data_IF_587364967973
#
_entry.id   IF_587364967973
#
_cell.length_a   1.000
_cell.length_b   1.000
_cell.length_c   1.000
_cell.angle_alpha   90.00
_cell.angle_beta   90.00
_cell.angle_gamma   90.00
#
_symmetry.space_group_name_H-M   'P 1'
#
loop_
_entity.id
_entity.type
_entity.pdbx_description
1 polymer ?
#
# COMPACT_ATOMS: atom_id res chain seq x y z
N UNK A 1 22.49 -7.45 3.23
CA UNK A 1 21.34 -7.47 4.25
C UNK A 1 21.26 -7.97 5.55
N UNK A 2 20.58 -7.21 6.51
CA UNK A 2 21.26 -7.66 8.00
C UNK A 2 20.38 -8.82 8.10
N UNK A 3 19.17 -9.05 7.54
CA UNK A 3 17.98 -9.86 7.53
C UNK A 3 18.40 -11.14 6.78
N UNK A 4 19.45 -11.73 5.97
CA UNK A 4 20.14 -12.72 5.12
C UNK A 4 21.13 -13.23 5.74
N UNK A 5 22.04 -12.31 6.75
CA UNK A 5 23.09 -13.00 7.72
C UNK A 5 22.34 -13.38 8.52
N UNK A 6 21.22 -12.89 9.09
CA UNK A 6 21.13 -13.65 10.56
C UNK A 6 19.78 -15.08 9.69
N UNK A 7 19.24 -15.02 8.59
CA UNK A 7 19.05 -16.44 8.12
C UNK A 7 19.99 -17.04 7.73
N UNK A 8 20.95 -16.94 7.06
CA UNK A 8 22.28 -17.73 6.69
C UNK A 8 22.85 -17.84 8.02
N UNK A 9 22.68 -17.52 8.87
CA UNK A 9 23.39 -17.75 10.59
C UNK A 9 22.15 -18.89 11.21
N UNK A 10 20.99 -19.02 10.67
CA UNK A 10 19.67 -19.88 11.62
C UNK A 10 19.31 -19.06 12.53
N UNK A 11 19.07 -17.84 12.78
CA UNK A 11 18.95 -17.02 14.00
C UNK A 11 17.89 -16.51 13.57
N UNK A 12 16.94 -17.10 12.54
CA UNK A 12 15.26 -16.30 12.75
C UNK A 12 14.55 -17.06 13.28
N UNK A 13 13.67 -17.31 14.23
CA UNK A 13 12.31 -17.92 14.85
C UNK A 13 11.02 -18.11 14.57
N UNK A 14 10.86 -17.04 13.28
CA UNK A 14 9.30 -17.19 12.80
C UNK A 14 9.76 -16.83 10.98
N UNK A 15 9.14 -17.32 10.14
CA UNK A 15 9.16 -16.93 8.90
C UNK A 15 8.63 -15.24 8.44
N UNK A 16 9.98 -15.03 8.11
CA UNK A 16 10.18 -13.15 7.52
C UNK A 16 9.57 -13.19 6.19
N UNK A 17 8.70 -12.40 5.77
CA UNK A 17 8.57 -11.81 4.00
C UNK A 17 8.72 -10.32 3.97
N UNK A 18 9.70 -10.03 3.19
CA UNK A 18 10.44 -8.68 3.22
C UNK A 18 10.15 -8.35 1.68
N UNK A 19 9.60 -7.13 1.41
CA UNK A 19 9.48 -6.60 0.03
C UNK A 19 10.20 -5.29 0.03
N UNK A 20 11.61 -5.38 -1.07
CA UNK A 20 12.52 -4.22 -1.34
C UNK A 20 11.69 -2.91 -1.96
N UNK A 21 11.93 -1.97 -1.15
CA UNK A 21 11.28 -0.42 -1.83
C UNK A 21 12.19 -0.04 -3.11
N UNK A 22 11.38 0.19 -4.31
CA UNK A 22 11.85 -0.09 -6.03
C UNK A 22 12.99 1.04 -5.81
N UNK A 23 12.60 1.99 -5.12
CA UNK A 23 13.38 3.18 -5.31
C UNK A 23 14.71 3.45 -4.87
N UNK A 24 14.84 2.46 -3.23
CA UNK A 24 15.79 2.14 -3.34
C UNK A 24 17.20 1.41 -3.39
N UNK A 25 16.81 0.45 -4.38
CA UNK A 25 17.43 -0.51 -5.46
C UNK A 25 16.98 -1.86 -5.02
N UNK A 26 17.27 -2.61 -6.21
CA UNK A 26 16.68 -4.13 -6.19
C UNK A 26 17.21 -5.44 -6.36
N UNK A 27 18.59 -5.06 -5.25
CA UNK A 27 19.32 -6.44 -5.42
C UNK A 27 18.94 -7.26 -4.97
N UNK A 28 17.90 -7.21 -3.58
CA UNK A 28 17.17 -8.41 -2.97
C UNK A 28 16.72 -9.02 -3.96
N UNK A 29 16.44 -8.54 -5.20
CA UNK A 29 15.33 -9.26 -6.21
C UNK A 29 16.51 -10.74 -7.12
N UNK A 30 17.69 -10.70 -6.59
CA UNK A 30 18.94 -11.41 -7.32
C UNK A 30 19.43 -12.29 -6.01
N UNK A 31 18.78 -11.85 -5.02
CA UNK A 31 19.15 -12.82 -3.68
C UNK A 31 18.54 -14.55 -3.83
N UNK A 32 19.38 -15.37 -3.26
CA UNK A 32 18.45 -16.83 -3.14
C UNK A 32 17.91 -16.55 -2.62
N UNK A 33 17.17 -15.53 -1.76
CA UNK A 33 15.78 -15.59 -0.64
C UNK A 33 14.93 -15.36 -2.00
N UNK A 34 15.24 -14.39 -2.86
CA UNK A 34 13.33 -14.63 -3.78
C UNK A 34 13.76 -16.06 -4.87
N UNK A 35 12.46 -16.71 -4.75
CA UNK A 35 12.33 -17.92 -5.02
C UNK A 35 10.85 -17.65 -5.70
N UNK A 36 10.70 -18.45 -6.98
CA UNK A 36 9.62 -18.09 -7.37
C UNK A 36 8.34 -18.97 -7.11
N UNK A 37 8.83 -19.80 -6.51
CA UNK A 37 7.64 -21.03 -5.45
C UNK A 37 7.50 -20.87 -4.39
N UNK A 38 8.11 -18.94 -4.12
CA UNK A 38 7.73 -18.63 -2.81
C UNK A 38 8.38 -19.50 -1.48
N UNK A 39 8.92 -20.24 -1.60
CA UNK A 39 9.36 -21.02 -0.68
C UNK A 39 10.34 -19.82 0.63
N UNK A 40 10.40 -20.45 1.64
CA UNK A 40 11.33 -20.54 2.58
C UNK A 40 12.75 -20.56 3.30
N UNK A 41 14.28 -19.86 2.59
CA UNK A 41 14.99 -20.54 3.02
C UNK A 41 15.68 -19.70 4.56
N UNK A 42 15.66 -20.64 5.70
CA UNK A 42 15.89 -20.70 6.69
C UNK A 42 14.86 -19.52 7.38
N UNK A 43 13.94 -19.64 7.59
CA UNK A 43 12.76 -18.51 8.08
C UNK A 43 12.88 -17.44 7.24
N UNK A 44 13.13 -17.39 6.15
CA UNK A 44 13.69 -16.12 5.11
C UNK A 44 12.86 -16.10 3.62
N UNK A 45 12.16 -15.04 3.12
CA UNK A 45 12.53 -14.65 1.86
C UNK A 45 11.76 -13.38 1.43
N UNK A 46 12.35 -13.36 0.21
CA UNK A 46 11.85 -11.72 -0.46
C UNK A 46 10.79 -12.25 -1.34
N UNK A 47 9.64 -11.03 -1.07
CA UNK A 47 8.40 -11.67 -1.38
C UNK A 47 8.11 -11.19 -2.44
N UNK A 48 8.13 -10.02 -2.89
CA UNK A 48 8.42 -9.11 -3.76
C UNK A 48 8.76 -7.77 -3.38
N UNK A 49 8.23 -6.89 -4.24
CA UNK A 49 8.59 -5.49 -4.09
C UNK A 49 7.45 -4.17 -3.95
N UNK A 50 7.90 -3.19 -2.86
CA UNK A 50 7.60 -2.46 -2.36
C UNK A 50 7.76 -0.86 -3.14
N UNK A 51 6.46 -0.22 -3.45
CA UNK A 51 6.06 1.27 -4.30
C UNK A 51 5.45 2.50 -3.35
N UNK A 52 6.16 3.45 -3.12
CA UNK A 52 5.30 4.47 -2.53
C UNK A 52 4.34 5.44 -3.14
N UNK A 53 3.73 5.34 -3.21
CA UNK A 53 2.99 6.69 -4.25
C UNK A 53 2.56 8.12 -3.87
N UNK A 54 2.16 8.04 -2.45
CA UNK A 54 2.01 9.21 -1.52
C UNK A 54 2.30 9.37 -0.26
N UNK A 55 1.95 10.07 0.55
CA UNK A 55 2.48 10.00 2.13
C UNK A 55 0.90 9.60 2.75
N UNK A 56 0.69 10.26 4.08
CA UNK A 56 -0.11 9.97 5.23
C UNK A 56 -1.31 10.92 5.00
N UNK A 57 -2.58 11.06 5.63
CA UNK A 57 -3.65 11.87 5.53
C UNK A 57 -3.83 12.68 6.80
N UNK A 58 -3.06 11.57 7.85
CA UNK A 58 -2.91 12.67 8.96
C UNK A 58 -1.94 13.40 9.50
N UNK A 59 -0.98 13.61 8.57
CA UNK A 59 0.54 14.01 7.98
C UNK A 59 0.34 15.38 7.06
N UNK A 60 -1.42 15.03 6.45
CA UNK A 60 -1.78 16.21 5.34
C UNK A 60 -0.49 15.68 4.50
N UNK A 61 -0.10 14.94 3.76
CA UNK A 61 0.90 14.52 2.43
C UNK A 61 0.17 13.34 1.58
N UNK A 62 -0.73 12.81 2.36
CA UNK A 62 -1.86 11.75 1.03
C UNK A 62 -2.13 12.42 -0.14
N UNK A 63 -2.26 11.55 -0.88
CA UNK A 63 -2.48 12.83 -2.30
C UNK A 63 -4.10 12.22 -2.78
N UNK A 64 -4.56 13.49 -2.34
CA UNK A 64 -6.48 13.83 -2.80
C UNK A 64 -7.06 13.88 -3.75
N UNK A 65 -7.98 13.78 -4.19
CA UNK A 65 -9.04 14.20 -5.25
C UNK A 65 -9.51 15.17 -5.18
N UNK A 66 -9.75 15.31 -3.77
CA UNK A 66 -10.20 17.35 -3.03
C UNK A 66 -9.49 17.58 -2.19
N UNK A 67 -9.58 18.75 -2.24
CA UNK A 67 -8.46 19.64 -1.28
C UNK A 67 -8.86 19.03 0.43
N UNK A 68 -7.82 18.79 1.79
CA UNK A 68 -7.64 18.77 3.11
C UNK A 68 -8.76 20.13 3.63
N UNK A 69 -9.33 19.50 4.72
CA UNK A 69 -10.32 20.65 5.27
C UNK A 69 -9.79 21.68 5.62
N UNK A 70 -8.48 21.54 6.47
CA UNK A 70 -7.25 22.35 7.04
C UNK A 70 -6.32 22.38 6.20
N UNK A 71 -5.47 23.25 5.10
CA UNK A 71 -4.35 22.75 4.32
C UNK A 71 -2.76 23.17 5.64
N UNK A 72 -2.16 22.27 5.51
CA UNK A 72 -0.75 22.82 6.26
C UNK A 72 -0.35 24.18 5.69
N UNK A 73 0.07 24.56 7.05
CA UNK A 73 0.59 26.09 7.09
C UNK A 73 1.14 26.28 6.03
N UNK A 74 1.06 27.58 5.46
CA UNK A 74 2.05 28.14 4.13
C UNK A 74 1.09 27.14 3.01
N UNK A 75 0.04 26.54 2.44
CA UNK A 75 -0.75 25.96 1.37
C UNK A 75 -2.19 27.03 1.90
N UNK A 76 -2.27 26.67 0.40
CA UNK A 76 -3.83 27.59 0.32
C UNK A 76 -4.83 26.73 0.21
N UNK A 77 -5.89 26.88 0.29
CA UNK A 77 -6.93 25.89 0.50
C UNK A 77 -7.49 25.36 -0.88
N UNK A 78 -6.44 24.72 -1.63
CA UNK A 78 -6.82 24.29 -2.93
C UNK A 78 -5.27 22.77 -2.62
N UNK A 79 -5.21 23.05 -1.32
CA UNK A 79 -4.13 22.25 -1.74
C UNK A 79 -4.71 20.57 -0.91
N UNK A 80 -3.88 19.41 -1.75
CA UNK A 80 -4.43 18.39 -1.63
C UNK A 80 -3.41 16.98 -1.47
N UNK A 81 -2.59 17.88 -1.07
CA UNK A 81 -1.16 16.20 -1.04
C UNK A 81 -0.40 16.64 -2.26
N UNK A 82 0.49 15.61 -2.60
CA UNK A 82 1.44 15.34 -3.92
C UNK A 82 1.93 13.67 -4.32
N UNK A 83 1.76 13.30 -5.21
CA UNK A 83 2.40 12.12 -5.58
C UNK A 83 4.09 12.11 -4.93
N UNK A 84 4.48 11.01 -5.06
CA UNK A 84 5.62 11.26 -4.32
C UNK A 84 6.47 11.00 -5.65
N UNK A 85 5.65 10.46 -6.94
CA UNK A 85 6.70 10.43 -8.39
C UNK A 85 6.75 10.89 -9.13
N UNK A 86 7.01 11.43 -10.47
CA UNK A 86 6.23 11.74 -11.74
C UNK A 86 5.52 10.44 -11.90
N UNK A 87 4.45 10.88 -12.96
CA UNK A 87 3.47 9.73 -13.56
C UNK A 87 4.62 9.01 -14.41
N UNK A 88 5.57 9.26 -15.43
CA UNK A 88 6.50 8.54 -15.91
C UNK A 88 7.53 7.31 -14.90
N UNK A 89 7.79 7.70 -13.90
CA UNK A 89 8.86 7.28 -12.94
C UNK A 89 7.47 6.12 -12.23
N UNK A 90 6.31 6.40 -11.59
CA UNK A 90 5.40 5.80 -11.41
C UNK A 90 4.99 4.56 -12.31
N UNK A 91 4.64 5.04 -13.22
CA UNK A 91 4.21 3.86 -14.76
C UNK A 91 5.64 2.61 -15.03
N UNK A 92 6.81 3.47 -14.95
CA UNK A 92 7.96 2.45 -14.99
C UNK A 92 7.91 1.58 -14.22
N UNK A 93 8.06 2.00 -12.72
CA UNK A 93 8.69 0.94 -11.80
C UNK A 93 7.13 0.16 -11.71
N UNK A 94 5.75 0.06 -11.51
CA UNK A 94 4.60 -0.30 -11.78
C UNK A 94 4.71 -1.77 -13.12
N UNK A 95 5.52 -0.84 -14.20
CA UNK A 95 5.92 -1.81 -15.48
C UNK A 95 6.71 -3.09 -15.15
N UNK A 96 8.02 -2.33 -14.23
CA UNK A 96 9.17 -3.06 -14.38
C UNK A 96 8.67 -4.34 -13.43
N UNK A 97 7.68 -4.24 -12.41
CA UNK A 97 7.13 -5.11 -11.27
C UNK A 97 6.35 -6.20 -12.77
N UNK A 98 5.45 -5.86 -13.34
CA UNK A 98 4.82 -6.49 -14.03
C UNK A 98 5.92 -7.34 -14.64
N UNK A 99 6.44 -6.54 -15.49
CA UNK A 99 7.56 -7.58 -16.51
C UNK A 99 8.40 -8.40 -16.07
N UNK A 100 8.78 -8.30 -14.77
CA UNK A 100 9.85 -9.49 -14.27
C UNK A 100 8.36 -10.45 -13.24
N UNK A 101 7.29 -10.31 -13.14
CA UNK A 101 6.42 -11.16 -12.75
C UNK A 101 6.76 -10.81 -11.07
N UNK A 102 7.20 -9.57 -10.44
CA UNK A 102 7.11 -9.43 -8.72
C UNK A 102 5.38 -9.06 -8.11
N UNK A 103 5.35 -9.66 -6.99
CA UNK A 103 4.82 -8.90 -6.43
C UNK A 103 4.66 -7.85 -6.06
N UNK A 104 3.81 -6.53 -6.01
CA UNK A 104 3.83 -5.34 -6.21
C UNK A 104 3.21 -5.01 -5.14
N UNK A 105 3.58 -4.31 -3.66
CA UNK A 105 3.04 -3.34 -2.56
C UNK A 105 3.07 -1.88 -2.71
N UNK A 106 1.66 -1.46 -3.01
CA UNK A 106 1.93 0.14 -3.00
C UNK A 106 1.51 0.67 -2.15
N UNK A 107 1.85 1.31 -1.07
CA UNK A 107 1.29 2.26 -0.18
C UNK A 107 0.66 3.50 -1.14
N UNK A 108 -0.46 3.46 -0.56
CA UNK A 108 -1.55 4.23 -1.45
C UNK A 108 -2.69 4.83 -0.24
N UNK A 109 -2.32 5.69 0.06
CA UNK A 109 -3.41 6.57 1.19
C UNK A 109 -4.71 7.35 1.13
N UNK A 110 -4.36 8.28 0.25
CA UNK A 110 -5.18 9.27 -0.58
C UNK A 110 -5.52 8.27 -1.94
N UNK A 111 -6.93 8.86 -2.12
CA UNK A 111 -8.35 8.04 -3.40
C UNK A 111 -7.37 8.90 -4.61
N UNK A 112 -6.38 9.59 -4.92
CA UNK A 112 -6.25 10.26 -5.95
C UNK A 112 -4.90 9.17 -6.23
N UNK A 113 -3.71 8.72 -5.45
CA UNK A 113 -3.06 7.74 -5.56
C UNK A 113 -3.45 6.62 -5.55
N UNK A 114 -4.54 6.43 -5.40
CA UNK A 114 -5.18 4.78 -5.84
C UNK A 114 -5.72 5.08 -6.77
N UNK A 115 -6.60 5.89 -7.40
CA UNK A 115 -6.65 6.11 -8.89
C UNK A 115 -5.55 6.16 -10.01
N UNK A 116 -4.41 6.45 -9.52
CA UNK A 116 -2.99 6.24 -10.46
C UNK A 116 -2.39 5.04 -10.29
N UNK A 117 -2.44 4.45 -9.33
CA UNK A 117 -2.54 2.74 -9.12
C UNK A 117 -2.99 2.01 -9.83
N UNK A 118 -4.24 1.60 -9.80
CA UNK A 118 -5.43 1.26 -10.46
C UNK A 118 -5.07 1.68 -12.21
N UNK A 119 -5.04 2.82 -11.93
CA UNK A 119 -4.73 3.32 -13.95
C UNK A 119 -3.43 2.58 -14.25
N UNK A 120 -2.34 2.48 -13.30
CA UNK A 120 -0.93 1.40 -13.94
C UNK A 120 -1.24 0.69 -13.96
N UNK A 121 -1.62 -0.33 -12.97
CA UNK A 121 -1.84 -1.70 -13.11
C UNK A 121 -3.08 -2.19 -14.19
N UNK A 122 -4.04 -1.77 -15.04
CA UNK A 122 -4.46 -1.85 -15.92
C UNK A 122 -3.68 -1.55 -17.01
N UNK A 123 -3.14 -1.03 -17.58
CA UNK A 123 -1.77 -0.67 -18.20
C UNK A 123 -0.98 -1.88 -18.69
N UNK A 124 -0.28 -2.33 -17.29
CA UNK A 124 0.57 -3.67 -17.38
C UNK A 124 -0.21 -4.64 -17.21
N UNK A 125 -1.15 -4.59 -16.89
CA UNK A 125 -1.87 -5.82 -17.31
C UNK A 125 -2.32 -6.10 -19.07
N UNK A 126 -2.77 -5.15 -19.69
CA UNK A 126 -2.75 -5.12 -21.06
C UNK A 126 -1.75 -5.78 -21.33
N UNK A 127 -0.45 -4.82 -21.27
CA UNK A 127 1.30 -4.99 -21.76
C UNK A 127 1.73 -6.54 -20.99
N UNK A 128 1.62 -7.10 -19.98
CA UNK A 128 2.17 -8.18 -20.06
C UNK A 128 1.57 -9.06 -19.52
N UNK A 129 0.38 -9.27 -19.57
CA UNK A 129 -0.65 -10.33 -19.49
C UNK A 129 -0.20 -11.48 -17.64
N UNK A 130 -0.25 -10.27 -16.44
CA UNK A 130 0.56 -10.94 -15.60
C UNK A 130 -0.79 -11.07 -14.44
N UNK A 131 -1.65 -12.07 -15.11
CA UNK A 131 -3.20 -12.19 -13.95
C UNK A 131 -2.74 -11.97 -12.68
N UNK A 132 -2.09 -13.26 -11.82
CA UNK A 132 -1.80 -13.75 -10.84
C UNK A 132 -0.78 -12.62 -9.57
N UNK A 133 -0.92 -11.31 -9.79
CA UNK A 133 0.30 -10.27 -9.46
C UNK A 133 0.12 -10.22 -7.86
N UNK A 134 -1.28 -10.82 -8.05
CA UNK A 134 -1.31 -10.31 -6.57
C UNK A 134 -0.77 -8.74 -5.97
N UNK A 135 -1.04 -7.69 -6.29
CA UNK A 135 -0.47 -6.32 -6.25
C UNK A 135 -1.71 -5.99 -5.05
N UNK A 136 -1.28 -5.49 -4.18
CA UNK A 136 -1.54 -5.19 -2.79
C UNK A 136 -1.79 -3.34 -2.55
N UNK A 137 -3.18 -2.91 -2.46
CA UNK A 137 -3.27 -1.26 -1.76
C UNK A 137 -2.73 -1.66 -0.11
N UNK A 138 -1.83 -0.83 0.15
CA UNK A 138 -1.12 -0.75 1.53
C UNK A 138 -1.75 0.49 2.15
N UNK A 139 -2.47 0.36 3.18
CA UNK A 139 -3.25 1.46 3.63
C UNK A 139 -5.05 2.17 3.43
N UNK A 140 -4.98 1.91 2.25
CA UNK A 140 -6.08 2.47 1.69
C UNK A 140 -7.25 3.46 1.98
N UNK A 141 -7.00 4.23 3.08
CA UNK A 141 -7.32 5.01 3.76
C UNK A 141 -8.34 5.81 3.57
N UNK A 142 -7.98 6.14 2.00
CA UNK A 142 -9.14 6.84 1.30
C UNK A 142 -10.18 6.34 0.69
N UNK A 143 -9.86 5.44 0.08
CA UNK A 143 -10.69 4.48 -1.05
C UNK A 143 -12.05 5.04 -0.78
N UNK A 144 -12.27 5.73 -2.83
CA UNK A 144 -13.58 5.77 -2.38
C UNK A 144 -14.85 4.78 -2.67
N UNK A 145 -15.92 4.88 -2.93
CA UNK A 145 -16.75 3.76 -2.92
C UNK A 145 -16.38 3.61 -4.81
N UNK A 146 -16.27 4.49 -5.73
CA UNK A 146 -16.45 4.23 -7.01
C UNK A 146 -14.95 3.81 -7.45
N UNK A 147 -14.03 3.57 -6.52
CA UNK A 147 -13.10 2.92 -6.69
C UNK A 147 -12.60 1.17 -6.44
N UNK A 148 -13.64 0.68 -5.88
CA UNK A 148 -13.79 -0.68 -4.97
C UNK A 148 -14.19 -1.67 -6.10
N UNK A 149 -15.33 -1.27 -7.25
CA UNK A 149 -15.18 -2.32 -8.02
C UNK A 149 -14.28 -2.35 -9.43
N UNK A 150 -13.26 -1.02 -9.46
CA UNK A 150 -12.17 -1.31 -10.17
C UNK A 150 -10.97 -2.17 -9.67
N UNK A 151 -11.04 -1.93 -7.97
CA UNK A 151 -9.82 -2.28 -7.10
C UNK A 151 -10.71 -4.31 -7.77
N UNK A 152 -11.96 -4.99 -7.19
CA UNK A 152 -12.07 -5.94 -7.55
C UNK A 152 -12.15 -6.25 -9.39
N UNK A 153 -11.90 -5.70 -10.10
CA UNK A 153 -12.02 -5.94 -11.29
C UNK A 153 -10.41 -6.22 -11.90
N UNK A 154 -9.70 -5.59 -11.55
CA UNK A 154 -7.85 -5.78 -11.46
C UNK A 154 -8.01 -7.01 -10.31
N UNK A 155 -8.38 -7.56 -9.78
CA UNK A 155 -7.78 -8.83 -8.94
C UNK A 155 -6.36 -8.18 -7.86
N UNK A 156 -7.17 -6.43 -7.55
CA UNK A 156 -5.62 -6.39 -6.29
C UNK A 156 -6.50 -6.50 -5.22
N UNK A 157 -5.78 -6.87 -4.53
CA UNK A 157 -5.83 -6.87 -2.87
C UNK A 157 -5.96 -5.92 -1.99
N UNK A 158 -6.47 -5.48 -0.97
CA UNK A 158 -5.96 -4.66 0.06
C UNK A 158 -5.61 -5.03 1.54
N UNK A 159 -4.39 -3.91 1.76
CA UNK A 159 -4.44 -4.14 3.44
C UNK A 159 -4.08 -3.35 4.02
N UNK A 160 -5.44 -3.01 5.09
CA UNK A 160 -5.93 -2.15 5.46
C UNK A 160 -5.46 -1.38 6.95
N UNK A 161 -5.04 -0.35 7.42
CA UNK A 161 -4.79 0.11 8.40
C UNK A 161 -5.74 0.82 9.81
N UNK A 162 -6.85 0.04 9.86
CA UNK A 162 -8.20 0.44 10.48
C UNK A 162 -7.54 1.21 11.60
N UNK A 163 -6.92 0.60 12.31
CA UNK A 163 -6.46 1.26 14.12
C UNK A 163 -6.40 2.98 13.45
N UNK A 164 -5.70 3.31 12.55
CA UNK A 164 -5.47 4.95 12.53
C UNK A 164 -7.25 5.69 13.02
N UNK A 165 -8.67 4.93 13.03
CA UNK A 165 -9.48 5.27 13.04
C UNK A 165 -9.65 5.64 14.79
N UNK A 166 -9.17 4.69 15.42
CA UNK A 166 -8.94 5.21 17.05
C UNK A 166 -7.87 5.67 17.35
N UNK A 167 -7.02 6.17 16.67
CA UNK A 167 -5.95 6.93 16.97
C UNK A 167 -5.98 8.69 16.69
N UNK A 168 -6.78 8.42 15.11
CA UNK A 168 -6.79 10.06 14.61
C UNK A 168 -7.92 10.12 13.93
N UNK A 169 -9.65 9.84 14.42
CA UNK A 169 -10.39 9.37 14.23
C UNK A 169 -10.94 11.15 14.06
N UNK A 170 -10.85 11.67 15.30
CA UNK A 170 -10.98 13.10 15.31
C UNK A 170 -10.54 14.05 14.72
N UNK A 171 -9.13 13.50 14.69
CA UNK A 171 -8.24 15.00 13.52
C UNK A 171 -8.15 14.62 12.52
N UNK A 172 -9.04 13.23 11.91
CA UNK A 172 -9.37 13.39 10.17
C UNK A 172 -10.78 13.95 10.35
N UNK A 173 -11.86 13.66 11.16
CA UNK A 173 -12.89 14.33 11.34
C UNK A 173 -12.99 16.28 11.13
N UNK A 174 -11.90 16.22 11.69
CA UNK A 174 -12.14 17.94 12.35
C UNK A 174 -10.97 18.96 11.66
N UNK A 175 -10.08 18.14 11.30
CA UNK A 175 -8.83 18.90 10.52
C UNK A 175 -8.48 18.32 8.94
N UNK A 176 -8.67 17.43 8.56
CA UNK A 176 -8.03 16.39 7.72
C UNK A 176 -9.00 16.36 6.44
N UNK A 177 -9.97 15.56 7.01
CA UNK A 177 -10.98 14.96 5.62
C UNK A 177 -12.50 15.75 5.70
N UNK A 178 -12.83 15.81 7.17
CA UNK A 178 -14.31 16.74 7.49
C UNK A 178 -15.32 15.53 7.06
N UNK A 179 -16.47 16.00 7.45
CA UNK A 179 -17.29 15.32 7.30
C UNK A 179 -17.71 15.47 5.30
N UNK A 180 -18.56 14.58 4.66
CA UNK A 180 -18.56 12.69 5.16
C UNK A 180 -17.87 11.97 4.81
N UNK A 181 -16.57 12.16 4.03
CA UNK A 181 -15.75 11.71 3.49
C UNK A 181 -14.38 11.16 5.21
N UNK A 182 -14.83 11.84 5.83
CA UNK A 182 -13.60 11.62 7.37
C UNK A 182 -14.73 9.63 7.78
N UNK A 183 -15.87 10.12 7.93
CA UNK A 183 -16.79 8.94 8.06
C UNK A 183 -16.99 7.41 6.90
N UNK A 184 -16.07 7.96 5.93
CA UNK A 184 -16.27 6.94 5.13
C UNK A 184 -14.35 6.35 5.33
N UNK A 185 -13.47 6.18 5.94
CA UNK A 185 -12.51 5.94 6.09
C UNK A 185 -12.15 4.41 6.27
N UNK A 186 -10.86 4.03 5.53
CA UNK A 186 -10.69 2.24 5.43
C UNK A 186 -11.88 1.60 5.48
N UNK A 187 -12.49 0.94 3.91
CA UNK A 187 -13.78 0.85 3.73
C UNK A 187 -13.87 -0.93 3.70
N UNK A 188 -12.91 -1.36 4.04
CA UNK A 188 -13.04 -2.89 4.92
C UNK A 188 -14.26 -3.66 4.70
N UNK A 189 -15.60 -3.20 5.00
CA UNK A 189 -16.50 -3.69 4.48
C UNK A 189 -16.42 -3.78 3.23
N UNK A 190 -17.23 -2.87 2.62
CA UNK A 190 -17.29 -2.42 1.45
C UNK A 190 -16.51 -3.20 0.23
N UNK A 191 -15.23 -3.62 0.93
CA UNK A 191 -14.09 -4.26 -0.39
C UNK A 191 -14.51 -5.63 0.45
N UNK A 192 -14.52 -6.33 1.38
CA UNK A 192 -15.17 -7.37 1.45
C UNK A 192 -16.45 -7.84 0.43
N UNK A 193 -17.57 -7.19 0.71
CA UNK A 193 -18.62 -7.69 0.20
C UNK A 193 -18.21 -7.97 -1.27
N UNK A 194 -17.50 -6.27 -2.03
CA UNK A 194 -17.06 -6.73 -3.06
C UNK A 194 -16.47 -7.91 -3.87
N UNK A 195 -15.68 -9.00 -3.00
CA UNK A 195 -15.16 -10.03 -2.87
C UNK A 195 -14.04 -9.70 -3.23
N UNK A 196 -13.10 -8.73 -2.32
CA UNK A 196 -11.54 -8.44 -2.55
C UNK A 196 -11.31 -8.79 -1.37
N UNK A 197 -9.50 -9.73 -1.53
CA UNK A 197 -9.48 -10.33 -0.59
C UNK A 197 -8.74 -8.89 0.42
N UNK A 198 -8.75 -8.82 1.54
CA UNK A 198 -8.42 -8.00 2.76
C UNK A 198 -7.65 -8.69 3.74
N UNK A 199 -6.39 -7.95 4.34
CA UNK A 199 -5.76 -8.48 5.66
C UNK A 199 -5.76 -6.81 6.29
N UNK A 200 -5.35 -7.07 7.31
CA UNK A 200 -5.00 -5.80 8.54
C UNK A 200 -3.50 -6.12 8.79
N UNK A 201 -3.09 -4.89 9.14
CA UNK A 201 -1.83 -4.66 9.27
C UNK A 201 -1.86 -3.52 10.52
N UNK A 202 -0.49 -3.38 11.27
CA UNK A 202 -0.44 -2.48 12.30
C UNK A 202 0.20 -1.44 12.48
N UNK A 203 0.69 -1.17 10.35
CA UNK A 203 2.56 -0.27 10.29
C UNK A 203 3.34 -0.29 11.32
N UNK A 204 3.56 -1.22 12.54
CA UNK A 204 4.70 -0.92 13.48
C UNK A 204 5.80 -0.30 12.65
N UNK A 205 6.47 0.49 13.50
CA UNK A 205 6.26 1.16 14.88
C UNK A 205 5.17 2.18 14.70
N UNK A 206 4.27 2.15 14.09
CA UNK A 206 3.58 3.70 14.02
C UNK A 206 2.50 3.14 15.59
N UNK A 207 1.56 2.09 15.53
CA UNK A 207 1.49 1.08 16.65
C UNK A 207 2.05 0.19 17.18
N UNK A 208 2.02 -0.09 18.41
CA UNK A 208 2.71 -1.65 18.85
C UNK A 208 1.72 -2.84 17.69
N UNK A 209 2.68 -3.82 17.23
CA UNK A 209 2.19 -5.10 17.08
C UNK A 209 1.26 -6.07 17.89
N UNK A 210 -0.23 -4.72 17.96
CA UNK A 210 -1.33 -6.00 18.84
C UNK A 210 -1.96 -6.43 17.60
N UNK A 211 -2.22 -7.92 16.86
CA UNK A 211 -3.32 -7.98 16.04
C UNK A 211 -4.36 -8.04 16.52
N UNK A 212 -5.09 -8.77 17.93
CA UNK A 212 -6.47 -8.90 18.44
C UNK A 212 -6.51 -7.50 18.43
N UNK A 213 -5.92 -6.79 18.98
CA UNK A 213 -6.55 -5.03 18.87
C UNK A 213 -6.81 -4.28 17.28
N UNK A 214 -6.09 -4.80 16.63
CA UNK A 214 -6.05 -4.47 15.53
C UNK A 214 -7.71 -5.07 14.75
N UNK A 215 -8.08 -6.11 14.88
CA UNK A 215 -9.72 -6.92 14.66
C UNK A 215 -10.64 -6.25 15.42
N UNK A 216 -10.50 -6.03 16.48
CA UNK A 216 -11.75 -5.52 17.52
C UNK A 216 -12.05 -3.80 16.71
#
# INVERSE_FOLDING_TARGET
>A
NSLEKAADKGELYIDLVTYTVMDMGLDAMSSKYYTKDHSYLNHYRVGGVKLVLDGSPQGKTAWLTKPYLEPPSGKDDSYRGYPKFSKEDAEKFINQAFQNQWQLLAHTNGDAAVDEFLFYINGALENYGYDEHRSVIIHGQVIRKDQIQKIADLNVLASEYAAHTFYWGDWHLNSVLGSPRAEYISPTRDLIDAGINVTSHSDCPVIPPNSLRIID
#
